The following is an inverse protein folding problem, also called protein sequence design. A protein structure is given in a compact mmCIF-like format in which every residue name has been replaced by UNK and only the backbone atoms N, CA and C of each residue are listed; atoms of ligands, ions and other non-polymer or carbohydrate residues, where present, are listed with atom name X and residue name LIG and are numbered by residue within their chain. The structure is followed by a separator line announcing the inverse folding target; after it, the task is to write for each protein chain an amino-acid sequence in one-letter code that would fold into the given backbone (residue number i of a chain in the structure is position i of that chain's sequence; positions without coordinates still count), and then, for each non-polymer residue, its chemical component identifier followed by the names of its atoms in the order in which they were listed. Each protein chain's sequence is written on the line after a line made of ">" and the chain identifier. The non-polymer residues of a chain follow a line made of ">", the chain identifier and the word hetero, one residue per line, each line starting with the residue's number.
data_IF_478074766903
#
_entry.id   IF_478074766903
#
_cell.length_a   1.000
_cell.length_b   1.000
_cell.length_c   1.000
_cell.angle_alpha   90.00
_cell.angle_beta   90.00
_cell.angle_gamma   90.00
#
_symmetry.space_group_name_H-M   'P 1'
#
loop_
_entity.id
_entity.type
_entity.pdbx_description
1 polymer ?
#
# COMPACT_ATOMS: atom_id res chain seq x y z
N UNK A 1 20.34 9.37 -2.84
CA UNK A 1 19.35 7.96 -3.56
C UNK A 1 18.59 7.45 -2.95
N UNK A 2 17.10 7.86 -2.69
CA UNK A 2 16.14 7.43 -1.56
C UNK A 2 15.91 6.27 -2.77
N UNK A 3 15.88 5.16 -2.33
CA UNK A 3 15.61 3.99 -2.76
C UNK A 3 13.98 3.67 -2.99
N UNK A 4 13.44 4.29 -3.65
CA UNK A 4 11.79 3.91 -3.54
C UNK A 4 11.65 2.16 -3.52
N UNK A 5 10.96 2.28 -2.64
CA UNK A 5 10.26 0.59 -2.06
C UNK A 5 9.57 0.31 -3.28
N UNK A 6 9.61 -0.72 -3.92
CA UNK A 6 9.06 -1.60 -4.88
C UNK A 6 7.85 -2.45 -4.49
N UNK A 7 6.72 -2.17 -4.58
CA UNK A 7 5.80 -2.86 -4.66
C UNK A 7 5.22 -4.04 -5.26
N UNK A 8 5.25 -5.46 -4.56
CA UNK A 8 5.14 -6.50 -5.28
C UNK A 8 3.17 -7.18 -5.39
N UNK A 9 2.72 -7.00 -6.15
CA UNK A 9 1.40 -8.10 -6.29
C UNK A 9 1.40 -9.48 -5.96
N UNK A 10 0.73 -9.83 -5.30
CA UNK A 10 0.27 -11.27 -4.11
C UNK A 10 1.28 -11.17 -3.36
N UNK A 11 2.38 -10.02 -2.78
CA UNK A 11 3.23 -10.25 -1.43
C UNK A 11 2.09 -9.10 -0.78
N UNK A 12 2.64 -9.89 0.62
CA UNK A 12 1.94 -9.71 2.39
C UNK A 12 2.64 -8.36 2.68
N UNK A 13 2.52 -7.45 3.35
CA UNK A 13 2.82 -6.70 3.94
C UNK A 13 2.08 -6.29 5.25
N UNK A 14 3.06 -6.00 6.51
CA UNK A 14 2.29 -5.92 8.02
C UNK A 14 2.23 -4.43 8.26
N UNK A 15 0.95 -3.68 8.15
CA UNK A 15 1.19 -2.43 8.70
C UNK A 15 1.92 -2.20 10.03
N UNK A 16 1.97 -0.99 10.72
CA UNK A 16 2.79 -0.54 12.09
C UNK A 16 1.89 -0.90 13.16
N UNK A 17 0.44 -0.77 13.42
CA UNK A 17 -0.69 -1.44 13.58
C UNK A 17 -0.51 -2.88 13.89
N UNK A 18 0.19 -3.80 13.22
CA UNK A 18 0.48 -4.71 13.54
C UNK A 18 -0.57 -6.14 12.53
N UNK A 19 -1.44 -5.39 11.92
CA UNK A 19 -2.84 -5.65 11.00
C UNK A 19 -1.38 -6.02 9.50
N UNK A 20 -2.18 -7.19 9.13
CA UNK A 20 -1.72 -7.99 7.83
C UNK A 20 -2.46 -7.72 6.23
N UNK A 21 -2.16 -7.47 5.34
CA UNK A 21 -2.55 -6.83 3.98
C UNK A 21 -2.08 -7.80 3.08
N UNK A 22 -2.56 -8.07 2.13
CA UNK A 22 -1.68 -8.55 0.80
C UNK A 22 -2.05 -7.46 -0.76
N UNK A 23 -1.53 -7.32 -1.47
CA UNK A 23 -1.56 -6.48 -2.44
C UNK A 23 -2.22 -6.44 -3.58
N UNK A 24 -3.44 -6.61 -3.97
CA UNK A 24 -3.95 -7.23 -5.37
C UNK A 24 -3.88 -6.71 -6.71
N UNK A 25 -2.98 -5.17 -6.49
CA UNK A 25 -3.08 -4.71 -8.06
C UNK A 25 -2.19 -3.38 -7.58
N UNK A 26 -1.60 -2.82 -8.34
CA UNK A 26 -1.31 -1.52 -9.01
C UNK A 26 -1.87 -0.82 -10.08
N UNK A 27 -2.79 -0.03 -9.99
CA UNK A 27 -3.98 0.50 -10.78
C UNK A 27 -3.41 1.74 -11.40
N UNK A 28 -3.82 2.52 -12.30
CA UNK A 28 -3.23 3.57 -12.62
C UNK A 28 -4.63 4.14 -12.92
N UNK A 29 -4.81 5.97 -12.17
CA UNK A 29 -6.31 6.62 -12.42
C UNK A 29 -6.29 7.05 -13.31
N UNK A 30 -7.05 6.88 -14.43
CA UNK A 30 -7.26 7.68 -15.72
C UNK A 30 -7.30 8.77 -16.62
N UNK A 31 -8.50 9.02 -15.33
CA UNK A 31 -7.95 11.18 -15.30
C UNK A 31 -6.38 11.66 -15.08
N UNK A 32 -5.87 11.07 -14.08
CA UNK A 32 -4.29 12.15 -13.25
C UNK A 32 -3.53 11.04 -14.07
N UNK A 33 -3.64 9.77 -14.20
CA UNK A 33 -2.37 8.86 -14.38
C UNK A 33 -1.44 8.40 -13.11
N UNK A 34 -1.97 9.11 -11.98
CA UNK A 34 -1.61 9.00 -10.65
C UNK A 34 -1.86 7.35 -10.50
N UNK A 35 -0.41 6.81 -9.47
CA UNK A 35 -0.46 5.16 -9.29
C UNK A 35 -1.31 5.11 -7.66
N UNK A 36 -1.98 3.96 -7.84
CA UNK A 36 -2.72 3.54 -6.35
C UNK A 36 -2.64 2.15 -6.22
N UNK A 37 -2.37 1.67 -4.93
CA UNK A 37 -1.82 0.14 -4.33
C UNK A 37 -3.33 0.26 -3.91
N UNK A 38 -3.88 -1.07 -4.22
CA UNK A 38 -4.90 -1.93 -4.77
C UNK A 38 -4.73 -3.28 -3.65
N UNK A 39 -5.22 -3.10 -2.14
CA UNK A 39 -4.66 -4.02 -1.25
C UNK A 39 -5.98 -4.60 -0.44
N UNK A 40 -5.77 -6.11 0.42
CA UNK A 40 -6.81 -6.51 0.69
C UNK A 40 -6.21 -6.65 2.39
N UNK A 41 -7.08 -6.70 3.34
CA UNK A 41 -7.38 -6.70 4.31
C UNK A 41 -7.41 -8.31 4.68
N UNK A 42 -6.61 -8.93 5.55
CA UNK A 42 -6.53 -10.61 5.89
C UNK A 42 -7.29 -10.92 6.81
N UNK A 43 -7.46 -9.66 7.84
CA UNK A 43 -8.57 -10.26 8.70
C UNK A 43 -9.79 -10.15 8.81
N UNK A 44 -10.30 -9.13 7.97
CA UNK A 44 -11.76 -9.18 7.49
C UNK A 44 -12.22 -9.19 6.01
N UNK A 45 -11.01 -9.41 5.61
CA UNK A 45 -11.50 -9.59 3.86
C UNK A 45 -11.65 -8.09 2.99
N UNK A 46 -12.16 -7.10 3.78
CA UNK A 46 -11.87 -5.58 3.35
C UNK A 46 -10.70 -5.54 1.85
N UNK A 47 -11.43 -4.63 1.26
CA UNK A 47 -10.54 -3.90 0.12
C UNK A 47 -10.38 -2.62 0.39
N UNK A 48 -9.16 -2.24 0.02
CA UNK A 48 -8.81 -0.80 0.06
C UNK A 48 -7.99 -0.55 -1.14
N UNK A 49 -8.25 1.05 -1.22
CA UNK A 49 -6.92 2.09 -2.08
C UNK A 49 -6.03 2.75 -1.45
N UNK A 50 -5.05 2.95 -2.00
CA UNK A 50 -4.13 4.06 -1.70
C UNK A 50 -3.16 4.60 -2.70
N UNK A 51 -2.64 5.93 -2.19
CA UNK A 51 -1.83 6.29 -4.04
C UNK A 51 -0.49 5.98 -2.97
N UNK A 52 0.46 5.59 -4.19
CA UNK A 52 1.03 4.75 -4.45
C UNK A 52 2.28 4.95 -3.56
N UNK A 53 2.55 6.94 -3.85
CA UNK A 53 3.80 7.01 -2.86
C UNK A 53 3.53 7.14 -1.58
N UNK A 54 2.44 7.64 -0.69
CA UNK A 54 1.50 7.17 0.60
C UNK A 54 1.67 5.81 1.04
N UNK A 55 1.63 4.70 0.52
CA UNK A 55 2.17 3.27 0.28
C UNK A 55 3.12 3.09 0.67
N UNK A 56 4.00 3.55 -0.44
CA UNK A 56 5.85 3.21 -0.40
C UNK A 56 6.31 4.03 1.53
N UNK A 57 5.97 5.11 1.41
CA UNK A 57 6.62 6.17 2.29
C UNK A 57 6.87 5.61 4.03
N UNK A 58 7.86 5.99 4.24
CA UNK A 58 8.45 5.65 5.69
C UNK A 58 6.98 5.86 6.44
N UNK A 59 7.30 4.79 8.02
CA UNK A 59 6.01 5.33 8.36
C UNK A 59 7.32 5.83 9.57
N UNK A 60 6.25 7.40 9.68
CA UNK A 60 6.73 8.14 10.44
C UNK A 60 5.96 7.72 12.21
N UNK A 61 7.48 7.08 12.88
CA UNK A 61 6.97 6.65 14.45
C UNK A 61 6.63 7.57 15.60
N UNK A 62 6.46 8.90 15.31
CA UNK A 62 5.80 9.85 16.05
C UNK A 62 4.62 10.71 15.66
N UNK A 63 3.83 10.15 15.06
CA UNK A 63 2.84 10.37 14.49
C UNK A 63 1.66 8.92 15.28
N UNK A 64 2.05 8.29 15.89
CA UNK A 64 1.32 7.02 16.49
C UNK A 64 1.70 6.12 17.67
#
# INVERSE_FOLDING_TARGET
>A
MIVKRRIFVGKRYRHFKGKLYRVVAVAEHTETGELFVVYQALYNNRVYVRPYDMFVSEVDKEKY
#
